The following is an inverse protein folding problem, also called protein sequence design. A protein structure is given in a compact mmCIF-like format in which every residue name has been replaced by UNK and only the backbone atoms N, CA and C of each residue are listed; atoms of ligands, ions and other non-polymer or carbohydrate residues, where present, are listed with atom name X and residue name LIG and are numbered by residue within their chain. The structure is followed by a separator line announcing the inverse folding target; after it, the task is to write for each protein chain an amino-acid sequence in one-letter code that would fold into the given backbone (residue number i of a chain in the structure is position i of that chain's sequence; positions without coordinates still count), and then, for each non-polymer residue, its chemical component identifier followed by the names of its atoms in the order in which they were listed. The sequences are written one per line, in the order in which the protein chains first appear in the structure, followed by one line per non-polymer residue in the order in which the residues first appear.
data_IF_615255649871
#
_entry.id   IF_615255649871
#
_cell.length_a   1.000
_cell.length_b   1.000
_cell.length_c   1.000
_cell.angle_alpha   90.00
_cell.angle_beta   90.00
_cell.angle_gamma   90.00
#
_symmetry.space_group_name_H-M   'P 1'
#
loop_
_entity.id
_entity.type
_entity.pdbx_description
1 polymer ?
#
# COMPACT_ATOMS: atom_id res chain seq x y z
N UNK A 1 7.27 22.69 -8.01
CA UNK A 1 6.75 20.77 -7.61
C UNK A 1 6.64 20.37 -9.08
N UNK A 2 6.95 18.48 -9.20
CA UNK A 2 6.75 17.91 -10.66
C UNK A 2 5.57 16.89 -9.76
N UNK A 3 4.95 16.50 -10.48
CA UNK A 3 4.42 15.73 -10.39
C UNK A 3 4.93 14.18 -10.31
N UNK A 4 4.58 13.02 -9.22
CA UNK A 4 5.33 12.02 -9.16
C UNK A 4 5.73 11.34 -10.12
N UNK A 5 6.52 10.84 -10.68
CA UNK A 5 7.03 9.89 -11.50
C UNK A 5 7.57 8.10 -11.20
N UNK A 6 7.43 6.98 -11.85
CA UNK A 6 8.09 6.04 -11.20
C UNK A 6 9.17 5.53 -11.81
N UNK A 7 9.59 6.70 -12.55
CA UNK A 7 11.26 6.33 -13.46
C UNK A 7 11.92 7.31 -12.29
N UNK A 8 11.47 7.87 -11.20
CA UNK A 8 12.46 8.88 -11.20
C UNK A 8 13.90 8.57 -10.30
N UNK A 9 14.79 9.19 -10.38
CA UNK A 9 15.68 9.48 -9.97
C UNK A 9 16.33 10.01 -8.59
N UNK A 10 16.57 8.75 -7.66
CA UNK A 10 16.30 8.83 -6.72
C UNK A 10 17.52 9.69 -5.84
N UNK A 11 18.88 9.99 -7.02
CA UNK A 11 19.85 10.65 -6.60
C UNK A 11 19.51 12.54 -7.28
N UNK A 12 19.07 12.67 -7.68
CA UNK A 12 18.36 13.42 -8.40
C UNK A 12 17.44 14.10 -7.30
N UNK A 13 16.24 13.06 -6.88
CA UNK A 13 15.29 13.99 -5.67
C UNK A 13 16.02 13.88 -4.37
N UNK A 14 16.74 13.09 -3.88
CA UNK A 14 17.63 13.71 -2.91
C UNK A 14 18.80 15.30 -3.06
N UNK A 15 19.12 15.58 -4.16
CA UNK A 15 19.68 16.83 -4.20
C UNK A 15 18.78 17.86 -4.54
N UNK A 16 17.06 17.30 -5.01
CA UNK A 16 16.35 18.84 -5.02
C UNK A 16 15.94 18.84 -3.86
N UNK A 17 16.19 17.80 -2.81
CA UNK A 17 15.30 17.84 -0.85
C UNK A 17 16.53 18.80 -0.80
N UNK A 18 17.45 18.08 -0.74
CA UNK A 18 18.71 19.08 -0.14
C UNK A 18 19.11 20.68 -0.69
N UNK A 19 18.69 20.44 -2.01
CA UNK A 19 18.65 22.40 -2.38
C UNK A 19 17.28 23.16 -1.60
N UNK A 20 16.34 23.02 -1.48
CA UNK A 20 15.36 23.17 -0.95
C UNK A 20 15.68 23.25 0.46
N UNK A 21 16.01 22.18 1.22
CA UNK A 21 16.17 22.50 2.27
C UNK A 21 17.74 23.71 2.38
N UNK A 22 18.42 23.53 1.76
CA UNK A 22 19.69 24.71 2.05
C UNK A 22 19.03 26.33 1.85
N UNK A 23 17.88 26.41 0.97
CA UNK A 23 16.75 27.72 1.14
C UNK A 23 16.56 27.68 2.63
N UNK A 24 15.97 26.60 3.30
CA UNK A 24 15.37 26.85 4.61
C UNK A 24 15.81 26.67 6.13
N UNK A 25 17.19 26.04 6.14
CA UNK A 25 17.30 25.64 7.13
C UNK A 25 19.11 26.15 7.35
N UNK A 26 19.04 26.71 8.38
CA UNK A 26 20.54 26.98 8.74
C UNK A 26 20.94 26.85 10.28
N UNK A 27 22.87 26.14 10.24
CA UNK A 27 23.55 25.83 9.50
C UNK A 27 23.10 24.35 9.44
N UNK A 28 23.25 23.94 8.11
CA UNK A 28 23.54 22.23 8.01
C UNK A 28 24.28 21.96 6.97
N UNK A 29 25.43 22.05 7.31
CA UNK A 29 26.71 21.26 6.32
C UNK A 29 25.91 19.71 5.90
N UNK A 30 26.26 19.42 4.64
CA UNK A 30 26.31 18.42 3.93
C UNK A 30 24.49 17.76 3.90
N UNK A 31 24.19 18.73 3.58
CA UNK A 31 22.59 18.47 3.58
C UNK A 31 22.13 17.05 2.30
N UNK A 32 22.63 17.01 1.59
CA UNK A 32 22.45 15.97 0.30
C UNK A 32 23.12 14.37 1.17
N UNK A 33 24.17 14.47 1.82
CA UNK A 33 24.40 13.47 2.72
C UNK A 33 23.42 13.02 3.68
N UNK A 34 22.89 13.94 4.59
CA UNK A 34 21.84 13.67 5.24
C UNK A 34 20.90 12.97 5.01
N UNK A 35 20.29 13.67 3.70
CA UNK A 35 18.57 13.50 3.25
C UNK A 35 19.44 11.82 2.46
N UNK A 36 20.40 11.60 2.24
CA UNK A 36 20.44 10.12 1.67
C UNK A 36 20.66 9.50 2.61
N UNK A 37 21.38 9.63 3.94
CA UNK A 37 21.20 8.31 5.25
C UNK A 37 19.78 8.73 5.30
N UNK A 38 19.18 8.95 5.70
CA UNK A 38 17.70 9.34 6.03
C UNK A 38 16.36 8.59 4.83
N UNK A 39 17.06 9.06 3.86
CA UNK A 39 16.19 8.02 2.12
C UNK A 39 16.88 6.58 2.78
N UNK A 40 17.46 6.22 2.86
CA UNK A 40 18.28 4.80 3.02
C UNK A 40 17.52 4.22 4.01
N UNK A 41 17.64 5.24 5.49
CA UNK A 41 16.41 4.23 6.41
C UNK A 41 14.79 4.22 5.75
N UNK A 42 14.46 5.35 5.58
CA UNK A 42 12.95 5.23 4.86
C UNK A 42 12.51 3.98 4.11
N UNK A 43 13.82 4.30 2.93
CA UNK A 43 13.72 2.52 1.83
C UNK A 43 13.80 1.35 2.69
N UNK A 44 14.82 1.53 3.54
CA UNK A 44 14.99 -0.17 4.49
C UNK A 44 13.50 -0.18 5.18
N UNK A 45 12.92 0.54 5.71
CA UNK A 45 12.24 0.41 6.49
C UNK A 45 10.53 0.03 5.48
N UNK A 46 10.76 0.58 4.50
CA UNK A 46 9.42 0.75 3.99
C UNK A 46 9.86 -0.64 2.76
N UNK A 47 10.52 -1.19 2.65
CA UNK A 47 10.78 -2.03 1.65
C UNK A 47 10.05 -2.62 0.90
N UNK A 48 9.13 -3.29 2.10
CA UNK A 48 8.41 -4.83 2.14
C UNK A 48 6.98 -3.96 2.11
N UNK A 49 6.39 -2.73 1.86
CA UNK A 49 5.29 -2.10 1.86
C UNK A 49 4.82 -1.81 0.44
N UNK A 50 3.71 -2.20 0.35
CA UNK A 50 2.80 -1.77 -1.10
C UNK A 50 1.34 -1.10 -0.59
N UNK A 51 1.23 -0.21 -1.40
CA UNK A 51 -0.38 0.57 -1.78
C UNK A 51 -1.41 -0.45 -1.98
N UNK A 52 -1.62 -1.41 -1.24
CA UNK A 52 -3.10 -2.57 -1.72
C UNK A 52 -4.09 -1.60 -2.14
N UNK A 53 -4.54 -0.55 -2.00
CA UNK A 53 -6.11 -0.09 -2.81
C UNK A 53 -5.12 0.57 -4.09
N UNK A 54 -3.90 1.25 -4.21
CA UNK A 54 -3.32 1.46 -5.96
C UNK A 54 -3.26 0.12 -6.70
N UNK A 55 -2.60 -1.17 -5.71
CA UNK A 55 -2.91 -2.24 -6.91
C UNK A 55 -3.94 -3.08 -6.55
N UNK A 56 -4.98 -3.29 -5.52
CA UNK A 56 -6.25 -3.44 -5.51
C UNK A 56 -7.39 -2.89 -6.99
N UNK A 57 -6.85 -1.68 -7.02
CA UNK A 57 -7.70 -0.72 -8.30
C UNK A 57 -7.19 -1.64 -9.63
N UNK A 58 -6.15 -1.59 -9.74
CA UNK A 58 -4.73 -1.89 -11.36
C UNK A 58 -5.28 -3.54 -11.29
N UNK A 59 -5.78 -4.16 -10.03
CA UNK A 59 -6.37 -5.61 -11.20
C UNK A 59 -7.52 -5.68 -11.26
N UNK A 60 -8.39 -4.52 -10.31
CA UNK A 60 -9.86 -4.68 -10.86
C UNK A 60 -9.92 -4.13 -12.34
N UNK A 61 -9.27 -3.29 -12.61
CA UNK A 61 -9.16 -2.80 -14.03
C UNK A 61 -8.91 -4.03 -15.04
N UNK A 62 -7.99 -4.78 -15.14
CA UNK A 62 -8.07 -6.22 -15.52
C UNK A 62 -8.83 -7.23 -15.44
N UNK A 63 -9.66 -6.98 -14.16
CA UNK A 63 -10.68 -7.78 -14.01
C UNK A 63 -11.89 -7.55 -14.89
N UNK A 64 -12.20 -6.01 -15.08
CA UNK A 64 -13.34 -5.54 -15.64
C UNK A 64 -13.08 -6.00 -17.33
N UNK A 65 -12.22 -5.86 -17.41
CA UNK A 65 -11.64 -5.95 -18.87
C UNK A 65 -11.68 -7.22 -19.52
N UNK A 66 -11.36 -8.37 -18.67
CA UNK A 66 -11.87 -9.79 -19.00
C UNK A 66 -13.01 -10.36 -18.21
N UNK A 67 -13.76 -9.50 -17.68
CA UNK A 67 -15.26 -9.84 -17.60
C UNK A 67 -16.05 -9.53 -18.71
N UNK A 68 -15.99 -8.15 -19.38
CA UNK A 68 -15.99 -7.63 -20.37
C UNK A 68 -16.20 -8.69 -21.64
N UNK A 69 -14.74 -8.90 -21.93
CA UNK A 69 -14.56 -9.84 -22.74
C UNK A 69 -15.22 -11.39 -23.17
N UNK A 70 -14.91 -11.93 -21.99
CA UNK A 70 -15.81 -13.23 -21.69
C UNK A 70 -17.18 -13.19 -21.49
N UNK A 71 -17.90 -12.33 -21.08
CA UNK A 71 -19.28 -12.23 -21.43
C UNK A 71 -19.55 -11.61 -22.96
N UNK A 72 -18.66 -11.39 -23.21
CA UNK A 72 -18.77 -11.06 -24.91
C UNK A 72 -18.90 -12.02 -25.44
N UNK A 73 -18.57 -13.33 -25.31
CA UNK A 73 -18.19 -14.23 -25.93
C UNK A 73 -19.30 -15.32 -25.97
N UNK A 74 -19.81 -15.06 -24.88
CA UNK A 74 -21.20 -15.93 -24.53
C UNK A 74 -22.57 -15.47 -25.30
N UNK A 75 -23.83 -16.45 -25.73
CA UNK A 75 -25.07 -15.91 -26.19
C UNK A 75 -25.64 -15.99 -25.15
N UNK A 76 -25.95 -17.17 -24.29
CA UNK A 76 -26.95 -17.50 -23.32
C UNK A 76 -26.52 -16.45 -21.68
N UNK A 77 -27.82 -15.63 -21.81
CA UNK A 77 -27.64 -15.00 -20.58
C UNK A 77 -26.83 -15.45 -19.39
N UNK A 78 -27.81 -16.76 -19.22
CA UNK A 78 -27.51 -17.90 -18.10
C UNK A 78 -25.80 -18.22 -17.77
N UNK A 79 -25.26 -18.39 -19.25
CA UNK A 79 -23.84 -18.52 -19.05
C UNK A 79 -22.82 -17.46 -19.01
N UNK A 80 -23.25 -16.16 -19.40
CA UNK A 80 -22.99 -14.99 -19.21
C UNK A 80 -23.01 -14.68 -17.78
N UNK A 81 -23.94 -14.77 -17.16
CA UNK A 81 -23.87 -14.92 -15.28
C UNK A 81 -22.70 -15.66 -14.85
N UNK A 82 -22.52 -17.12 -15.10
CA UNK A 82 -21.45 -17.54 -14.40
C UNK A 82 -20.02 -17.44 -15.24
N UNK A 83 -19.87 -16.92 -16.41
CA UNK A 83 -18.60 -17.00 -17.34
C UNK A 83 -17.39 -16.47 -16.28
N UNK A 84 -17.52 -15.22 -15.61
CA UNK A 84 -16.83 -14.25 -14.51
C UNK A 84 -16.33 -15.38 -13.40
N UNK A 85 -17.29 -16.21 -12.97
CA UNK A 85 -17.13 -16.89 -11.78
C UNK A 85 -15.91 -18.44 -11.80
N UNK A 86 -16.19 -18.94 -12.97
CA UNK A 86 -16.01 -20.25 -13.39
C UNK A 86 -14.08 -19.53 -14.44
N UNK A 87 -14.20 -18.42 -14.73
CA UNK A 87 -12.74 -17.79 -15.72
C UNK A 87 -11.65 -17.85 -15.03
N UNK A 88 -10.26 -18.80 -15.41
CA UNK A 88 -9.25 -19.14 -14.32
C UNK A 88 -8.79 -18.13 -14.33
N UNK A 89 -8.30 -16.89 -15.78
CA UNK A 89 -7.57 -15.47 -14.96
C UNK A 89 -8.32 -14.96 -14.34
N UNK A 90 -9.38 -14.84 -13.76
CA UNK A 90 -10.49 -13.70 -13.20
C UNK A 90 -10.30 -14.55 -11.53
N UNK A 91 -10.07 -15.72 -11.16
CA UNK A 91 -9.85 -16.74 -10.35
C UNK A 91 -8.76 -16.54 -9.64
N UNK A 92 -7.71 -16.11 -10.80
CA UNK A 92 -6.04 -15.98 -10.20
C UNK A 92 -5.98 -14.82 -9.93
N UNK A 93 -6.89 -13.43 -10.41
CA UNK A 93 -6.80 -12.09 -10.25
C UNK A 93 -7.40 -11.87 -8.62
N UNK A 94 -8.18 -12.28 -8.05
CA UNK A 94 -8.66 -12.13 -7.44
C UNK A 94 -8.25 -12.97 -6.04
N UNK A 95 -7.09 -14.00 -6.06
CA UNK A 95 -6.30 -14.47 -5.61
C UNK A 95 -5.30 -13.53 -5.10
N UNK A 96 -4.83 -13.19 -6.28
CA UNK A 96 -4.02 -11.93 -6.40
C UNK A 96 -4.11 -10.47 -5.41
N UNK A 97 -5.59 -9.92 -5.74
CA UNK A 97 -6.39 -8.96 -4.92
C UNK A 97 -6.11 -9.45 -3.43
N UNK A 98 -6.85 -10.68 -3.18
CA UNK A 98 -6.90 -10.68 -1.77
C UNK A 98 -6.12 -10.78 -0.48
N UNK A 99 -4.50 -11.13 -1.53
CA UNK A 99 -3.49 -11.53 -0.94
C UNK A 99 -2.66 -10.16 -1.06
N UNK A 100 -2.57 -9.27 -1.87
CA UNK A 100 -1.83 -8.27 -1.91
C UNK A 100 -2.23 -7.42 -1.06
N UNK A 101 -4.04 -7.74 -0.70
CA UNK A 101 -4.10 -6.78 0.82
C UNK A 101 -3.62 -6.45 2.11
N UNK A 102 -3.32 -8.34 2.02
CA UNK A 102 -2.91 -8.88 3.02
C UNK A 102 -1.67 -8.67 3.28
N UNK A 103 -1.22 -8.73 2.61
CA UNK A 103 0.40 -8.42 1.98
C UNK A 103 0.68 -6.51 2.52
N UNK A 104 -0.06 -5.64 2.08
CA UNK A 104 -0.23 -4.33 2.47
C UNK A 104 -0.63 -4.13 4.02
N UNK A 105 -1.26 -4.85 4.45
CA UNK A 105 -1.52 -4.41 5.71
C UNK A 105 -0.14 -5.07 6.82
N UNK A 106 0.82 -6.24 6.34
CA UNK A 106 1.46 -6.35 7.21
C UNK A 106 2.70 -6.55 6.73
N UNK A 107 3.03 -5.50 5.46
CA UNK A 107 4.65 -5.01 5.12
C UNK A 107 5.08 -4.76 5.39
N UNK A 108 4.95 -3.14 6.86
CA UNK A 108 5.56 -2.49 7.41
C UNK A 108 5.76 -3.54 8.72
N UNK A 109 5.47 -4.31 8.52
CA UNK A 109 6.02 -5.05 10.25
C UNK A 109 6.72 -6.26 10.08
N UNK A 110 7.72 -6.42 9.04
CA UNK A 110 8.62 -7.36 8.39
C UNK A 110 9.57 -6.88 8.66
N UNK A 111 10.54 -6.21 10.10
CA UNK A 111 11.00 -5.59 10.90
C UNK A 111 10.66 -6.01 12.36
N UNK A 112 9.75 -5.96 12.90
CA UNK A 112 8.56 -5.93 13.81
C UNK A 112 7.65 -4.83 13.96
N UNK A 113 6.69 -4.89 15.01
CA UNK A 113 5.77 -3.72 15.29
C UNK A 113 6.13 -2.50 14.48
N UNK A 114 5.22 -1.86 14.10
CA UNK A 114 5.48 -0.55 13.17
C UNK A 114 5.13 0.57 14.06
N UNK A 115 6.42 1.25 13.89
CA UNK A 115 5.74 2.51 14.50
C UNK A 115 6.64 3.72 14.18
N UNK A 116 5.90 4.40 13.78
CA UNK A 116 6.42 5.78 13.16
C UNK A 116 7.46 6.34 13.74
N UNK A 117 6.51 6.74 14.57
CA UNK A 117 7.77 7.81 15.97
C UNK A 117 9.31 7.05 16.43
N UNK A 118 8.67 5.84 16.59
CA UNK A 118 10.12 5.10 16.81
C UNK A 118 11.26 5.03 15.32
N UNK A 119 10.37 4.91 14.41
CA UNK A 119 11.70 4.80 13.37
C UNK A 119 12.06 6.09 12.98
N UNK A 120 11.41 7.22 13.22
CA UNK A 120 11.86 8.60 13.08
C UNK A 120 12.78 8.88 13.78
N UNK A 121 12.86 8.83 15.00
CA UNK A 121 13.57 9.20 15.78
C UNK A 121 14.61 8.00 16.23
N UNK A 122 14.98 6.72 15.82
CA UNK A 122 16.21 5.91 15.54
C UNK A 122 16.97 6.77 13.77
N UNK A 123 15.97 7.10 13.18
CA UNK A 123 16.96 8.15 11.72
C UNK A 123 17.15 8.67 12.16
N UNK A 124 16.60 9.71 13.00
CA UNK A 124 17.10 10.65 13.62
C UNK A 124 18.57 11.14 14.51
N UNK A 125 18.62 9.74 15.59
CA UNK A 125 19.63 9.63 16.86
C UNK A 125 20.88 9.25 15.65
N UNK A 126 21.13 8.64 14.48
CA UNK A 126 22.02 7.54 13.24
C UNK A 126 22.20 9.19 12.76
N UNK A 127 21.19 9.99 11.99
CA UNK A 127 21.71 11.06 11.02
C UNK A 127 22.57 12.38 12.27
N UNK A 128 22.12 12.09 13.39
CA UNK A 128 22.94 13.55 14.22
C UNK A 128 24.43 12.52 14.69
N UNK A 129 24.13 11.70 15.18
CA UNK A 129 25.44 10.95 15.25
C UNK A 129 26.66 10.95 14.20
N UNK A 130 25.78 10.80 12.87
CA UNK A 130 26.61 10.89 11.78
C UNK A 130 26.88 12.39 11.25
N UNK A 131 26.06 13.52 11.44
CA UNK A 131 26.52 14.60 10.85
C UNK A 131 26.22 15.53 12.37
N UNK A 132 27.32 15.45 13.39
CA UNK A 132 26.86 16.45 14.25
C UNK A 132 26.33 18.04 14.56
N UNK A 133 26.36 18.82 13.52
CA UNK A 133 25.67 19.56 12.63
C UNK A 133 24.59 19.86 12.66
N UNK A 134 23.79 18.66 12.65
CA UNK A 134 21.64 18.63 12.85
C UNK A 134 21.25 18.41 13.99
N UNK A 135 21.98 18.40 14.99
CA UNK A 135 21.34 19.01 16.20
C UNK A 135 21.62 19.98 17.04
N UNK A 136 21.86 21.03 16.57
CA UNK A 136 22.01 22.39 16.74
C UNK A 136 21.16 23.78 15.10
N UNK A 137 20.82 22.86 14.19
CA UNK A 137 20.33 23.60 12.84
C UNK A 137 19.01 23.51 13.11
N UNK A 138 18.39 24.65 12.77
CA UNK A 138 16.93 25.38 12.99
C UNK A 138 16.44 25.31 11.65
N UNK A 139 15.20 25.77 11.01
CA UNK A 139 14.66 26.91 9.88
C UNK A 139 15.09 28.13 9.87
N UNK A 140 15.44 28.95 8.87
CA UNK A 140 16.09 29.96 8.58
C UNK A 140 14.78 31.17 9.27
N UNK A 141 15.20 31.89 9.78
CA UNK A 141 14.01 33.17 10.24
C UNK A 141 13.05 32.22 11.80
N UNK A 142 13.09 30.61 12.08
CA UNK A 142 12.62 30.58 12.81
C UNK A 142 12.64 31.54 14.47
N UNK A 143 13.11 32.09 14.99
CA UNK A 143 13.95 32.72 16.60
C UNK A 143 12.91 34.29 16.01
N UNK A 144 13.25 34.37 14.81
CA UNK A 144 11.90 35.98 14.46
C UNK A 144 10.69 35.45 14.80
N UNK A 145 10.39 34.46 13.50
CA UNK A 145 9.13 33.84 13.73
C UNK A 145 8.23 33.33 14.87
N UNK A 146 9.13 33.32 16.01
CA UNK A 146 8.73 32.71 17.32
C UNK A 146 9.12 34.32 18.14
N UNK A 147 9.26 34.90 17.85
CA UNK A 147 9.08 36.57 18.96
C UNK A 147 7.90 37.07 18.04
N UNK A 148 8.08 36.89 16.83
CA UNK A 148 6.33 37.61 16.27
C UNK A 148 5.32 36.86 16.72
N UNK A 149 5.21 35.98 16.74
CA UNK A 149 3.65 34.77 16.72
C UNK A 149 3.84 35.31 18.70
N UNK A 150 4.70 35.29 19.80
CA UNK A 150 4.95 35.39 21.22
C UNK A 150 3.90 37.17 21.00
N UNK A 151 4.28 37.74 20.24
CA UNK A 151 4.68 39.45 20.64
C UNK A 151 2.65 39.51 19.95
N UNK A 152 2.33 38.24 19.50
CA UNK A 152 0.92 38.87 18.74
C UNK A 152 0.73 39.62 17.45
N UNK A 153 1.80 39.29 16.72
CA UNK A 153 1.83 40.39 15.82
C UNK A 153 2.02 39.90 14.53
N UNK A 154 1.35 38.29 14.23
CA UNK A 154 1.50 37.79 13.30
C UNK A 154 0.07 38.06 12.53
N UNK A 155 0.08 38.19 11.33
CA UNK A 155 -0.63 37.72 10.50
C UNK A 155 -0.06 36.46 9.30
N UNK A 156 -0.37 34.95 10.35
CA UNK A 156 0.87 33.70 9.79
C UNK A 156 -0.56 33.81 8.38
N UNK A 157 0.63 34.03 7.42
CA UNK A 157 0.57 33.66 5.86
C UNK A 157 0.45 32.09 6.12
N UNK A 158 -0.20 31.39 5.91
CA UNK A 158 -0.56 29.93 5.33
C UNK A 158 -0.38 29.57 3.88
N UNK A 159 -0.42 30.92 2.93
CA UNK A 159 0.28 30.34 2.16
C UNK A 159 1.54 29.81 1.92
N UNK A 160 1.47 28.88 0.92
CA UNK A 160 2.68 27.86 0.77
C UNK A 160 3.02 27.75 -0.88
N UNK A 161 2.74 28.74 -1.46
CA UNK A 161 2.47 28.98 -3.40
C UNK A 161 4.50 28.91 -3.17
N UNK A 162 4.64 29.74 -3.02
CA UNK A 162 6.20 30.15 -3.22
C UNK A 162 6.77 28.57 -2.98
N UNK A 163 6.91 28.57 -1.64
CA UNK A 163 7.58 27.24 -1.09
C UNK A 163 7.21 26.05 -2.10
N UNK A 164 6.02 25.87 -2.54
CA UNK A 164 5.86 25.13 -3.79
C UNK A 164 6.33 25.32 -4.87
N UNK A 165 6.58 26.39 -5.20
CA UNK A 165 7.51 26.72 -6.83
C UNK A 165 8.73 26.72 -6.16
N UNK A 166 9.10 26.80 -5.28
CA UNK A 166 10.69 26.85 -4.69
C UNK A 166 11.02 25.35 -5.08
N UNK A 167 10.46 24.20 -4.25
CA UNK A 167 10.60 23.16 -4.61
C UNK A 167 10.70 22.30 -5.83
N UNK A 168 11.46 21.97 -6.66
CA UNK A 168 11.86 20.84 -7.92
C UNK A 168 11.95 19.97 -7.78
N UNK A 169 11.87 19.20 -6.64
CA UNK A 169 11.26 17.31 -6.08
C UNK A 169 9.80 17.16 -6.85
N UNK A 170 9.60 16.23 -6.21
CA UNK A 170 8.65 15.41 -6.81
C UNK A 170 7.50 15.65 -5.61
N UNK A 171 6.04 15.95 -6.18
CA UNK A 171 4.51 16.02 -5.71
C UNK A 171 4.58 14.67 -5.24
N UNK A 172 4.50 14.12 -3.89
CA UNK A 172 4.13 13.01 -3.23
C UNK A 172 2.80 13.32 -2.47
N UNK A 173 1.26 13.19 -3.22
CA UNK A 173 0.04 13.05 -2.91
C UNK A 173 0.35 11.70 -1.87
N UNK A 174 0.25 11.93 -0.77
CA UNK A 174 -0.41 10.97 0.21
C UNK A 174 -1.85 11.24 1.12
N UNK A 175 -2.29 10.04 1.56
CA UNK A 175 -3.10 9.76 2.16
C UNK A 175 -3.19 10.12 3.54
N UNK A 176 -2.05 9.96 4.44
CA UNK A 176 -1.07 9.28 5.83
C UNK A 176 -0.55 10.90 6.02
N UNK A 177 0.05 11.86 5.17
CA UNK A 177 0.87 12.46 5.88
C UNK A 177 1.02 14.05 5.37
N UNK A 178 1.02 15.66 5.36
CA UNK A 178 1.42 16.63 4.55
C UNK A 178 2.56 16.15 3.87
N UNK A 179 2.56 16.79 3.04
CA UNK A 179 3.43 17.13 1.92
C UNK A 179 5.42 17.55 2.47
N UNK A 180 6.08 17.40 2.18
CA UNK A 180 7.46 17.85 2.26
C UNK A 180 7.34 19.26 3.20
N UNK A 181 7.22 20.11 1.60
CA UNK A 181 6.84 21.44 1.58
C UNK A 181 5.83 22.25 2.98
N UNK A 182 5.15 21.33 3.15
CA UNK A 182 4.02 21.25 4.14
C UNK A 182 4.32 21.46 5.55
N UNK A 183 5.24 19.70 6.02
CA UNK A 183 5.42 19.73 7.03
C UNK A 183 6.60 20.55 7.53
N UNK A 184 7.51 21.72 6.31
CA UNK A 184 8.45 22.22 6.90
C UNK A 184 8.28 24.06 6.81
N UNK A 185 6.91 23.84 6.82
CA UNK A 185 6.26 25.53 6.92
C UNK A 185 6.31 25.88 8.07
N UNK A 186 6.97 27.00 8.57
CA UNK A 186 7.30 27.54 9.79
C UNK A 186 6.16 27.41 10.99
N UNK A 187 5.04 27.69 10.18
CA UNK A 187 3.45 27.71 11.13
C UNK A 187 3.66 25.93 11.64
N UNK A 188 3.69 25.03 10.90
CA UNK A 188 3.23 23.75 11.13
C UNK A 188 4.60 23.16 11.84
N UNK A 189 5.84 24.06 11.87
CA UNK A 189 6.87 23.84 12.89
C UNK A 189 6.49 24.33 14.31
N UNK A 190 6.25 25.44 14.50
CA UNK A 190 5.75 26.01 15.47
C UNK A 190 4.35 25.32 16.16
N UNK A 191 3.37 25.04 15.62
CA UNK A 191 2.52 24.12 16.05
C UNK A 191 3.03 22.85 16.54
N UNK A 192 3.78 22.07 16.25
CA UNK A 192 4.66 20.70 16.47
C UNK A 192 5.73 21.07 17.97
N UNK A 193 6.56 22.29 17.81
CA UNK A 193 7.36 22.77 19.51
C UNK A 193 6.27 23.06 20.44
N UNK A 194 5.55 23.64 20.03
CA UNK A 194 4.39 24.60 21.08
C UNK A 194 3.62 23.17 21.39
N UNK A 195 2.63 22.55 20.94
CA UNK A 195 1.66 21.77 21.39
C UNK A 195 2.24 20.25 21.46
N UNK A 196 3.34 19.43 20.91
CA UNK A 196 3.95 18.13 20.70
C UNK A 196 4.99 18.04 21.13
N UNK A 197 5.84 19.16 21.65
CA UNK A 197 7.41 19.04 22.50
C UNK A 197 8.22 18.73 21.09
N UNK A 198 8.11 18.88 19.87
CA UNK A 198 8.31 18.08 18.95
C UNK A 198 9.83 19.11 18.23
N UNK A 199 11.06 19.44 18.58
CA UNK A 199 11.70 20.15 17.93
C UNK A 199 11.96 19.74 16.51
N UNK A 200 12.22 21.38 16.05
CA UNK A 200 12.22 21.32 14.53
C UNK A 200 13.29 20.52 13.99
N UNK A 201 14.52 19.74 14.11
CA UNK A 201 15.42 18.52 13.47
C UNK A 201 14.57 17.75 13.65
N UNK A 202 13.61 16.98 14.54
CA UNK A 202 13.14 16.10 14.20
C UNK A 202 11.81 16.03 12.95
N UNK A 203 11.19 17.81 13.48
CA UNK A 203 10.27 17.88 12.42
C UNK A 203 11.34 17.87 10.56
N UNK A 204 12.44 17.99 11.08
CA UNK A 204 12.71 18.17 9.53
C UNK A 204 13.14 16.78 9.22
N UNK A 205 13.95 16.17 9.80
CA UNK A 205 14.39 14.09 9.90
C UNK A 205 12.55 13.48 9.42
N UNK A 206 11.69 13.72 10.07
CA UNK A 206 10.50 13.42 9.83
C UNK A 206 10.05 13.39 8.60
N UNK A 207 10.22 14.83 7.98
CA UNK A 207 9.76 14.98 6.86
C UNK A 207 10.34 14.06 5.73
N UNK A 208 11.80 14.71 5.76
CA UNK A 208 12.60 13.66 4.78
C UNK A 208 12.15 12.43 4.44
N UNK A 209 11.82 11.54 5.97
CA UNK A 209 11.85 10.68 5.70
C UNK A 209 10.28 9.70 5.30
N UNK A 210 9.26 10.55 6.34
CA UNK A 210 7.62 10.77 5.40
C UNK A 210 8.29 10.98 3.77
N UNK A 211 8.92 11.64 3.16
CA UNK A 211 9.23 11.95 1.74
C UNK A 211 9.54 10.58 1.34
N UNK A 212 10.76 9.95 1.55
CA UNK A 212 11.10 8.79 0.83
C UNK A 212 10.21 7.39 0.92
N UNK A 213 9.62 7.59 2.41
CA UNK A 213 8.74 6.39 2.73
C UNK A 213 8.05 5.90 1.94
N UNK A 214 7.23 7.36 1.04
CA UNK A 214 6.14 6.99 0.56
C UNK A 214 6.47 7.36 -0.98
N UNK A 215 7.73 7.81 -1.70
CA UNK A 215 8.73 7.04 -2.80
C UNK A 215 8.16 5.78 -2.95
N UNK A 216 9.36 4.71 -1.57
CA UNK A 216 9.89 3.73 -1.82
C UNK A 216 7.99 3.03 -1.75
N UNK A 217 7.26 3.85 -1.42
CA UNK A 217 5.37 2.60 -1.19
C UNK A 217 4.92 2.82 -2.62
N UNK A 218 5.49 4.00 -3.50
CA UNK A 218 4.47 3.72 -4.87
C UNK A 218 5.55 3.25 -5.43
N UNK A 219 7.23 3.19 -5.53
CA UNK A 219 7.59 2.56 -6.45
C UNK A 219 7.75 1.05 -6.40
N UNK A 220 7.53 0.58 -5.36
CA UNK A 220 7.20 -0.68 -4.66
C UNK A 220 5.68 -1.23 -5.50
N UNK A 221 5.08 -1.24 -5.43
CA UNK A 221 3.58 -1.14 -5.81
C UNK A 221 3.19 -0.56 -7.52
N UNK A 222 4.18 0.44 -8.07
CA UNK A 222 4.27 0.02 -9.63
C UNK A 222 5.24 -1.19 -9.92
N UNK A 223 6.27 -1.44 -9.23
CA UNK A 223 6.84 -2.63 -9.73
C UNK A 223 6.12 -4.15 -9.72
N UNK A 224 5.53 -4.32 -9.01
CA UNK A 224 4.23 -5.22 -8.49
C UNK A 224 3.12 -5.12 -9.35
N UNK A 225 2.32 -4.19 -10.13
CA UNK A 225 1.57 -3.70 -11.41
C UNK A 225 2.28 -4.10 -12.34
N UNK A 226 3.39 -3.78 -12.85
CA UNK A 226 4.46 -4.07 -13.41
C UNK A 226 4.38 -5.73 -13.86
N UNK A 227 4.60 -5.92 -12.67
CA UNK A 227 4.70 -7.50 -12.84
C UNK A 227 3.82 -8.39 -12.89
N UNK A 228 2.84 -7.68 -12.47
CA UNK A 228 1.11 -8.18 -12.66
C UNK A 228 0.52 -8.43 -13.75
N UNK A 229 1.29 -7.07 -14.48
CA UNK A 229 0.61 -6.90 -15.90
C UNK A 229 1.23 -7.96 -16.95
N UNK A 230 2.50 -8.20 -16.46
CA UNK A 230 3.36 -8.85 -17.40
C UNK A 230 3.75 -10.57 -16.83
N UNK A 231 2.88 -10.73 -16.00
CA UNK A 231 2.74 -12.22 -15.77
C UNK A 231 2.24 -13.07 -16.44
N UNK A 232 1.43 -12.78 -17.03
CA UNK A 232 0.59 -13.60 -18.97
C UNK A 232 -0.37 -12.51 -19.31
N UNK A 233 -0.26 -12.82 -20.66
CA UNK A 233 -1.87 -12.40 -21.51
C UNK A 233 -3.16 -12.29 -20.67
N UNK A 234 -3.07 -11.69 -20.40
CA UNK A 234 -5.08 -11.67 -18.96
C UNK A 234 -5.97 -11.78 -20.52
N UNK A 235 -5.62 -11.78 -21.66
CA UNK A 235 -6.93 -11.46 -22.54
C UNK A 235 -6.90 -12.60 -23.18
N UNK A 236 -6.24 -13.70 -23.40
CA UNK A 236 -5.91 -15.01 -24.14
C UNK A 236 -7.59 -15.48 -23.93
N UNK A 237 -8.61 -15.68 -25.13
CA UNK A 237 -9.82 -16.71 -24.83
C UNK A 237 -9.67 -17.53 -24.18
N UNK A 238 -8.25 -18.82 -24.51
CA UNK A 238 -8.38 -19.63 -24.53
C UNK A 238 -8.29 -20.69 -23.10
N UNK A 239 -7.96 -19.43 -21.86
CA UNK A 239 -7.61 -19.37 -20.32
C UNK A 239 -9.13 -19.78 -19.85
N UNK A 240 -9.74 -19.71 -20.24
CA UNK A 240 -11.14 -19.29 -19.93
C UNK A 240 -11.54 -20.92 -18.87
N UNK A 241 -10.56 -21.92 -18.94
CA UNK A 241 -10.58 -23.00 -17.88
C UNK A 241 -9.71 -23.77 -17.94
N UNK A 242 -8.88 -23.02 -16.77
CA UNK A 242 -7.40 -23.04 -16.11
C UNK A 242 -6.95 -22.02 -15.52
N UNK A 243 -5.74 -21.98 -14.50
CA UNK A 243 -4.88 -21.65 -14.12
C UNK A 243 -3.62 -21.00 -15.53
N UNK A 244 -3.83 -19.78 -16.04
CA UNK A 244 -2.61 -19.31 -16.90
C UNK A 244 -1.46 -19.57 -16.23
N UNK A 245 -0.24 -19.64 -17.30
CA UNK A 245 1.05 -19.94 -16.83
C UNK A 245 1.85 -18.49 -16.38
N UNK A 246 1.94 -18.44 -14.78
CA UNK A 246 2.53 -17.21 -14.55
C UNK A 246 3.96 -17.01 -14.42
N UNK A 247 4.36 -15.79 -15.04
CA UNK A 247 5.84 -15.56 -14.55
C UNK A 247 6.12 -14.04 -13.09
N UNK A 248 6.97 -14.78 -12.23
CA UNK A 248 6.87 -13.72 -11.53
C UNK A 248 7.91 -12.15 -11.70
N UNK A 249 8.30 -12.59 -13.06
CA UNK A 249 9.15 -11.51 -13.75
C UNK A 249 10.76 -10.63 -12.61
N UNK A 250 10.91 -12.10 -11.51
CA UNK A 250 11.70 -11.28 -10.68
C UNK A 250 11.36 -10.70 -9.88
N UNK A 251 10.41 -10.22 -9.53
CA UNK A 251 9.55 -9.36 -8.49
C UNK A 251 9.19 -10.62 -6.88
N UNK A 252 9.72 -9.86 -6.06
CA UNK A 252 9.50 -10.97 -4.98
C UNK A 252 7.74 -10.77 -4.31
N UNK A 253 7.07 -10.09 -4.56
CA UNK A 253 5.65 -10.40 -4.26
C UNK A 253 5.18 -10.60 -5.13
N UNK A 254 5.32 -10.79 -6.23
CA UNK A 254 4.60 -11.48 -7.62
C UNK A 254 4.86 -12.63 -7.36
N UNK A 255 6.32 -13.39 -6.92
CA UNK A 255 6.07 -14.89 -6.35
C UNK A 255 5.57 -15.04 -5.31
N UNK A 256 5.57 -14.57 -4.35
CA UNK A 256 4.30 -14.84 -3.25
C UNK A 256 3.00 -14.77 -3.07
N UNK A 257 3.01 -13.61 -4.61
CA UNK A 257 1.79 -13.92 -4.99
C UNK A 257 0.53 -14.86 -5.45
N UNK A 258 2.02 -15.32 -6.57
CA UNK A 258 1.69 -16.68 -7.88
C UNK A 258 1.95 -17.67 -6.72
N UNK A 259 2.53 -18.09 -5.24
CA UNK A 259 2.25 -19.21 -4.60
C UNK A 259 1.30 -19.47 -4.13
N UNK A 260 0.44 -18.56 -4.14
CA UNK A 260 -1.03 -18.66 -3.58
C UNK A 260 -2.15 -18.72 -4.31
N UNK A 261 -1.98 -19.13 -5.34
CA UNK A 261 -3.12 -19.45 -7.00
C UNK A 261 -3.04 -20.85 -6.84
N UNK A 262 -4.32 -20.98 -6.26
CA UNK A 262 -5.44 -22.31 -6.17
C UNK A 262 -5.29 -22.83 -7.75
N UNK A 263 -6.13 -24.12 -7.69
CA UNK A 263 -6.47 -24.63 -8.89
C UNK A 263 -7.83 -23.87 -9.36
N UNK A 264 -7.62 -23.54 -10.97
CA UNK A 264 -8.85 -23.09 -11.43
C UNK A 264 -10.11 -24.28 -11.56
N UNK A 265 -11.39 -23.54 -11.81
CA UNK A 265 -12.13 -24.37 -12.01
C UNK A 265 -12.25 -25.04 -13.03
N UNK A 266 -13.06 -26.83 -12.76
CA UNK A 266 -13.13 -26.69 -14.95
C UNK A 266 -14.13 -26.69 -15.33
N UNK A 267 -14.40 -26.81 -16.80
CA UNK A 267 -15.46 -26.25 -17.88
C UNK A 267 -16.84 -27.41 -17.13
N UNK A 268 -16.17 -28.61 -17.13
CA UNK A 268 -17.47 -29.27 -15.93
C UNK A 268 -18.37 -29.00 -15.55
N UNK A 269 -17.68 -27.70 -13.95
CA UNK A 269 -18.74 -27.22 -12.74
C UNK A 269 -19.03 -26.30 -13.41
N UNK A 270 -18.41 -25.39 -14.32
CA UNK A 270 -19.33 -24.71 -15.17
C UNK A 270 -20.67 -25.36 -15.91
N UNK A 271 -20.46 -25.83 -16.64
CA UNK A 271 -21.76 -26.82 -17.54
C UNK A 271 -22.99 -27.05 -16.50
N UNK A 272 -22.56 -27.74 -15.52
CA UNK A 272 -23.32 -27.93 -13.85
C UNK A 272 -23.76 -26.68 -13.74
N UNK A 273 -23.35 -25.97 -13.05
CA UNK A 273 -23.60 -24.82 -12.66
C UNK A 273 -24.82 -24.46 -13.51
N UNK A 274 -24.72 -24.08 -15.08
CA UNK A 274 -25.45 -23.35 -15.93
C UNK A 274 -26.86 -24.36 -15.84
N UNK A 275 -26.13 -25.52 -16.21
CA UNK A 275 -27.70 -26.80 -15.81
C UNK A 275 -28.54 -26.64 -15.02
N UNK A 276 -27.56 -26.43 -13.80
CA UNK A 276 -28.73 -26.25 -12.72
C UNK A 276 -29.56 -24.89 -12.18
N UNK A 277 -29.12 -24.37 -12.67
CA UNK A 277 -29.73 -23.01 -13.11
C UNK A 277 -30.72 -22.44 -13.85
N UNK A 278 -30.52 -23.71 -15.08
CA UNK A 278 -31.62 -23.92 -16.08
C UNK A 278 -32.94 -24.91 -15.28
N UNK A 279 -32.19 -25.64 -14.73
CA UNK A 279 -33.20 -26.40 -14.13
C UNK A 279 -33.91 -25.86 -13.32
N UNK A 280 -33.43 -24.84 -12.26
CA UNK A 280 -33.59 -24.17 -11.50
C UNK A 280 -35.26 -22.86 -11.65
N UNK A 281 -35.09 -22.79 -12.93
CA UNK A 281 -35.53 -21.12 -13.83
C UNK A 281 -36.72 -21.84 -14.47
N UNK A 282 -36.74 -23.09 -14.88
CA UNK A 282 -37.79 -24.00 -15.28
C UNK A 282 -38.57 -24.48 -14.06
N UNK A 283 -38.60 -24.26 -12.94
CA UNK A 283 -39.57 -24.80 -11.76
C UNK A 283 -40.31 -23.32 -11.62
N UNK A 284 -42.00 -23.99 -10.89
CA UNK A 284 -42.75 -23.20 -10.73
C UNK A 284 -42.51 -22.08 -9.65
N UNK A 285 -42.83 -20.58 -9.66
CA UNK A 285 -42.14 -19.44 -9.02
C UNK A 285 -42.64 -19.94 -7.50
N UNK A 286 -43.70 -20.33 -7.60
CA UNK A 286 -43.85 -21.46 -5.64
C UNK A 286 -42.77 -22.14 -5.29
N UNK A 287 -42.09 -22.96 -5.85
CA UNK A 287 -41.08 -23.50 -5.70
C UNK A 287 -39.89 -22.91 -5.31
N UNK A 288 -39.61 -22.12 -6.50
CA UNK A 288 -38.48 -21.03 -6.46
C UNK A 288 -38.36 -20.15 -5.31
N UNK A 289 -39.32 -19.63 -4.91
CA UNK A 289 -39.62 -18.87 -3.84
C UNK A 289 -39.35 -19.34 -2.22
N UNK A 290 -39.54 -20.50 -2.22
CA UNK A 290 -39.74 -21.53 -1.24
C UNK A 290 -38.61 -22.55 -1.10
N UNK A 291 -37.39 -22.36 -2.06
CA UNK A 291 -36.11 -22.81 -1.87
C UNK A 291 -35.47 -21.44 -1.47
N UNK A 292 -35.42 -20.61 -2.39
CA UNK A 292 -35.00 -19.05 -1.65
C UNK A 292 -35.25 -18.97 -0.83
N UNK A 293 -36.79 -18.68 0.13
CA UNK A 293 -36.31 -18.29 1.69
C UNK A 293 -35.64 -19.74 2.21
N UNK A 294 -35.84 -20.37 2.24
CA UNK A 294 -35.68 -21.98 2.72
C UNK A 294 -33.84 -21.33 2.75
N UNK A 295 -33.12 -21.55 1.69
CA UNK A 295 -31.64 -20.74 1.48
C UNK A 295 -31.27 -19.52 2.46
N UNK A 296 -32.42 -18.46 2.32
CA UNK A 296 -32.10 -17.50 3.20
C UNK A 296 -31.86 -17.78 4.56
N UNK A 297 -33.51 -18.28 5.58
CA UNK A 297 -33.12 -19.01 6.40
C UNK A 297 -31.96 -19.53 6.81
N UNK A 298 -31.65 -20.36 6.20
CA UNK A 298 -30.07 -21.15 6.23
C UNK A 298 -29.11 -20.28 6.55
N UNK A 299 -29.00 -19.55 5.82
CA UNK A 299 -27.52 -18.43 5.72
C UNK A 299 -27.68 -17.74 7.12
N UNK A 300 -29.04 -17.04 7.23
CA UNK A 300 -29.06 -16.12 8.98
C UNK A 300 -28.80 -17.39 9.82
N UNK A 301 -29.85 -18.19 10.16
CA UNK A 301 -29.01 -19.35 11.49
C UNK A 301 -27.28 -20.04 11.42
N UNK A 302 -26.62 -19.54 10.12
CA UNK A 302 -25.42 -19.79 10.31
C UNK A 302 -24.26 -18.52 10.36
N UNK A 303 -24.92 -17.53 10.49
CA UNK A 303 -24.38 -16.08 10.83
C UNK A 303 -24.32 -15.84 12.35
N UNK A 304 -23.93 -16.79 12.76
CA UNK A 304 -24.08 -16.83 14.65
C UNK A 304 -22.67 -15.85 15.20
N UNK A 305 -22.51 -15.48 15.96
CA UNK A 305 -21.74 -14.74 17.03
C UNK A 305 -20.02 -15.63 16.82
N UNK A 306 -20.37 -17.20 16.85
CA UNK A 306 -19.40 -18.18 16.54
C UNK A 306 -18.56 -18.28 15.39
N UNK A 307 -19.63 -17.93 14.50
CA UNK A 307 -18.98 -17.51 12.99
C UNK A 307 -18.68 -16.55 12.76
N UNK A 308 -19.10 -15.28 13.25
CA UNK A 308 -18.05 -13.83 13.09
C UNK A 308 -16.78 -14.15 13.83
N UNK A 309 -16.50 -14.70 14.91
CA UNK A 309 -15.32 -14.77 16.10
C UNK A 309 -14.58 -15.50 14.72
N UNK A 310 -14.94 -17.22 14.41
CA UNK A 310 -13.79 -17.60 13.75
C UNK A 310 -13.27 -16.48 12.46
N UNK A 311 -14.13 -16.03 11.69
CA UNK A 311 -13.77 -15.42 10.58
C UNK A 311 -12.37 -14.66 10.54
N UNK A 312 -12.70 -13.45 12.37
CA UNK A 312 -11.76 -12.95 12.78
C UNK A 312 -10.11 -13.30 13.23
N UNK A 313 -10.84 -15.04 13.86
CA UNK A 313 -9.45 -15.54 13.89
C UNK A 313 -9.05 -15.75 12.54
N UNK A 314 -9.70 -16.67 11.23
CA UNK A 314 -8.97 -16.53 10.11
C UNK A 314 -8.27 -15.58 9.48
N UNK A 315 -8.89 -14.56 9.90
CA UNK A 315 -8.38 -13.23 9.03
C UNK A 315 -6.91 -13.34 9.89
N UNK A 316 -6.79 -13.28 11.35
CA UNK A 316 -5.62 -12.74 12.24
C UNK A 316 -4.48 -13.88 11.50
N UNK A 317 -5.05 -14.85 11.50
CA UNK A 317 -4.21 -16.27 10.42
C UNK A 317 -3.72 -16.03 9.49
N UNK A 318 -4.12 -15.27 8.63
CA UNK A 318 -4.03 -14.88 7.17
C UNK A 318 -2.95 -14.18 7.24
N UNK A 319 -3.16 -12.96 8.05
CA UNK A 319 -2.33 -11.66 8.15
C UNK A 319 -0.85 -12.67 9.15
N UNK A 320 -0.69 -13.40 9.98
CA UNK A 320 0.36 -13.68 11.06
C UNK A 320 0.87 -14.81 9.84
N UNK A 321 0.37 -15.60 8.90
CA UNK A 321 1.42 -15.93 7.67
C UNK A 321 1.76 -15.08 6.67
N UNK A 322 1.12 -14.45 6.14
CA UNK A 322 1.84 -13.22 5.34
C UNK A 322 2.58 -12.65 5.48
N UNK A 323 3.12 -12.54 6.68
CA UNK A 323 4.21 -11.60 7.93
C UNK A 323 4.93 -12.77 7.55
N UNK A 324 4.88 -13.78 8.17
CA UNK A 324 6.19 -14.90 7.91
C UNK A 324 6.34 -15.25 6.70
N UNK A 325 5.77 -15.15 5.18
CA UNK A 325 6.11 -15.31 3.81
C UNK A 325 7.14 -14.10 3.83
N UNK A 326 6.73 -12.64 4.00
CA UNK A 326 7.52 -11.48 3.85
C UNK A 326 8.57 -11.41 4.48
N UNK A 327 8.63 -11.80 5.78
CA UNK A 327 10.19 -12.12 6.31
C UNK A 327 10.58 -13.04 5.64
N UNK A 328 10.75 -14.34 5.14
CA UNK A 328 11.56 -15.27 4.26
C UNK A 328 11.82 -14.33 2.93
N UNK A 329 10.79 -13.93 2.50
CA UNK A 329 10.88 -13.71 1.46
C UNK A 329 12.32 -12.41 1.50
N UNK A 330 12.34 -11.63 2.12
CA UNK A 330 13.26 -10.23 2.20
C UNK A 330 14.43 -10.93 3.62
N UNK A 331 14.06 -12.41 3.90
CA UNK A 331 15.62 -12.85 4.28
C UNK A 331 15.74 -13.04 6.12
N UNK A 332 15.00 -12.07 6.51
CA UNK A 332 14.47 -12.09 8.19
C UNK A 332 14.79 -13.60 8.53
N UNK A 333 15.79 -14.08 8.92
CA UNK A 333 15.86 -15.24 9.77
C UNK A 333 15.65 -15.19 10.95
N UNK A 334 15.38 -14.22 12.04
CA UNK A 334 15.64 -14.58 12.91
C UNK A 334 13.84 -14.58 13.64
N UNK A 335 13.66 -15.64 14.01
CA UNK A 335 12.39 -16.12 14.57
C UNK A 335 12.31 -16.20 16.05
N UNK A 336 11.35 -15.40 16.80
CA UNK A 336 10.53 -15.90 17.96
C UNK A 336 9.03 -16.45 17.23
N UNK A 337 8.99 -17.47 17.11
CA UNK A 337 7.14 -18.55 16.66
C UNK A 337 6.16 -17.23 17.44
N UNK A 338 5.69 -16.54 17.19
CA UNK A 338 4.50 -16.10 17.44
C UNK A 338 3.83 -16.80 18.36
N UNK A 339 4.11 -17.15 19.32
CA UNK A 339 3.19 -17.84 20.43
C UNK A 339 1.37 -18.17 19.72
N UNK A 340 1.05 -18.87 19.31
CA UNK A 340 -0.14 -19.83 19.05
C UNK A 340 -0.75 -19.09 20.24
N UNK A 341 -2.01 -18.78 19.72
CA UNK A 341 -3.13 -18.53 21.28
C UNK A 341 -3.40 -19.71 21.47
N UNK A 342 -3.31 -20.02 23.11
CA UNK A 342 -3.76 -21.24 23.48
C UNK A 342 -5.14 -21.24 23.39
N UNK A 343 -5.57 -22.77 22.89
CA UNK A 343 -6.97 -23.23 22.38
C UNK A 343 -7.60 -22.96 23.34
#
# INVERSE_FOLDING_TARGET
MKPFRTDLSITEEIQAVADFLALKWEPVDNLAAIVQSVQKAAFHDGRAAIDGAEVGGFISDIMRRRADMIQGMMDNPVEKMFATMFDGPMQVLITLSSHARQLAEVGLNVDGKWDYERQVRAAQIRAERDFPGLATAAPAGWQEFKNRVKDGKVNIDYSLADEKVAFAGSMIETCRSLGLVEQLALHNLQYGDEEQGRKPQYALISAIYSHFSNIQLKMVSHELMVAIDRMTDWDVPEHRFGTPALNDSGNVFAKLLISKVGEARQESEFRQAVESKLEFDAKPEEERNAIQQTNRDRMKSEMTPAYWKAMDEQIKREEASALVDLREAFGIRKFVEPESPSL
#
